data_IF_728247195511
#
_entry.id   IF_728247195511
#
_cell.length_a   1.000
_cell.length_b   1.000
_cell.length_c   1.000
_cell.angle_alpha   90.00
_cell.angle_beta   90.00
_cell.angle_gamma   90.00
#
_symmetry.space_group_name_H-M   'P 1'
#
loop_
_entity.id
_entity.type
_entity.pdbx_description
1 polymer ?
#
# COMPACT_ATOMS: atom_id res chain seq x y z
N UNK A 1 -13.76 6.63 -6.69
CA UNK A 1 -12.95 7.40 -7.92
C UNK A 1 -13.37 6.34 -9.21
N UNK A 2 -12.82 5.06 -8.99
CA UNK A 2 -12.43 3.49 -10.40
C UNK A 2 -14.10 3.35 -10.82
N UNK A 3 -14.96 3.16 -9.96
CA UNK A 3 -16.34 2.91 -10.32
C UNK A 3 -16.72 4.23 -11.10
N UNK A 4 -16.73 5.52 -10.86
CA UNK A 4 -16.91 6.58 -11.67
C UNK A 4 -16.53 6.23 -12.99
N UNK A 5 -15.49 6.02 -13.40
CA UNK A 5 -15.12 6.52 -14.66
C UNK A 5 -15.62 5.11 -15.60
N UNK A 6 -15.48 4.13 -14.89
CA UNK A 6 -16.32 2.94 -15.80
C UNK A 6 -17.82 3.15 -15.81
N UNK A 7 -18.31 3.67 -15.09
CA UNK A 7 -20.08 4.31 -15.03
C UNK A 7 -20.25 5.21 -15.95
N UNK A 8 -19.02 5.68 -16.44
CA UNK A 8 -18.91 7.33 -17.15
C UNK A 8 -18.71 6.73 -18.62
N UNK A 9 -17.83 5.85 -18.91
CA UNK A 9 -17.64 5.39 -20.10
C UNK A 9 -18.90 4.40 -20.20
N UNK A 10 -19.14 3.63 -19.77
CA UNK A 10 -20.38 2.73 -20.11
C UNK A 10 -21.84 3.67 -20.39
N UNK A 11 -22.22 4.47 -19.47
CA UNK A 11 -23.01 5.45 -19.82
C UNK A 11 -22.83 6.23 -21.03
N UNK A 12 -21.83 6.80 -21.11
CA UNK A 12 -21.39 7.69 -22.53
C UNK A 12 -21.44 7.18 -23.84
N UNK A 13 -21.42 5.48 -24.05
CA UNK A 13 -20.70 4.97 -25.42
C UNK A 13 -22.18 4.79 -26.66
N UNK A 14 -21.62 4.86 -27.60
CA UNK A 14 -22.57 4.98 -28.91
C UNK A 14 -23.32 3.17 -29.18
N UNK A 15 -22.58 2.87 -28.42
CA UNK A 15 -23.62 1.52 -28.86
C UNK A 15 -22.85 0.59 -27.42
N UNK A 16 -23.74 -0.69 -27.24
CA UNK A 16 -23.71 -1.57 -26.81
C UNK A 16 -22.14 -2.52 -26.90
N UNK A 17 -21.90 -2.48 -28.14
CA UNK A 17 -20.47 -2.94 -28.78
C UNK A 17 -19.30 -1.94 -27.74
N UNK A 18 -19.54 -0.59 -28.05
CA UNK A 18 -18.55 0.30 -27.50
C UNK A 18 -18.40 0.10 -26.19
N UNK A 19 -19.56 0.11 -25.95
CA UNK A 19 -19.72 -0.10 -23.93
C UNK A 19 -18.64 -1.44 -23.76
N UNK A 20 -19.22 -2.30 -23.97
CA UNK A 20 -18.35 -4.07 -23.38
C UNK A 20 -16.78 -3.16 -24.09
N UNK A 21 -16.45 -3.49 -25.04
CA UNK A 21 -15.01 -3.25 -25.44
C UNK A 21 -14.61 -2.51 -24.58
N UNK A 22 -15.46 -0.76 -24.48
CA UNK A 22 -14.66 0.09 -23.59
C UNK A 22 -14.49 -0.70 -21.28
N UNK A 23 -15.49 -1.79 -21.22
CA UNK A 23 -15.01 -2.30 -20.04
C UNK A 23 -14.07 -3.35 -20.10
N UNK A 24 -13.88 -3.98 -21.47
CA UNK A 24 -12.64 -4.99 -21.68
C UNK A 24 -11.47 -3.80 -21.52
N UNK A 25 -11.20 -2.71 -22.16
CA UNK A 25 -10.06 -2.09 -21.60
C UNK A 25 -10.05 -1.60 -20.77
N UNK A 26 -10.74 -0.93 -19.94
CA UNK A 26 -10.64 -0.79 -18.48
C UNK A 26 -10.45 -1.71 -18.15
N UNK A 27 -10.76 -3.07 -18.07
CA UNK A 27 -9.99 -4.17 -16.92
C UNK A 27 -9.14 -4.56 -17.33
N UNK A 28 -8.73 -4.55 -18.85
CA UNK A 28 -7.15 -5.03 -19.02
C UNK A 28 -6.45 -4.02 -18.54
N UNK A 29 -6.36 -2.47 -18.43
CA UNK A 29 -5.50 -1.58 -17.96
C UNK A 29 -5.26 -1.37 -16.41
N UNK A 30 -6.69 -1.98 -15.80
CA UNK A 30 -6.17 -2.17 -14.36
C UNK A 30 -5.69 -3.38 -14.07
N UNK A 31 -5.32 -4.75 -14.84
CA UNK A 31 -4.89 -5.34 -14.26
C UNK A 31 -3.31 -5.41 -14.90
N UNK A 32 -3.13 -5.04 -15.75
CA UNK A 32 -2.38 -4.76 -16.88
C UNK A 32 -0.89 -4.29 -15.79
N UNK A 33 -2.06 -2.71 -15.64
CA UNK A 33 -1.48 -1.43 -14.70
C UNK A 33 -1.12 -1.95 -13.66
N UNK A 34 -1.26 -3.10 -12.49
CA UNK A 34 -1.32 -3.29 -11.56
C UNK A 34 0.11 -4.79 -11.42
N UNK A 35 -0.49 -5.32 -12.72
CA UNK A 35 1.04 -5.56 -12.89
C UNK A 35 2.32 -4.93 -12.76
N UNK A 36 2.08 -4.16 -13.92
CA UNK A 36 3.61 -3.05 -13.94
C UNK A 36 3.84 -2.46 -12.78
N UNK A 37 2.88 -2.05 -11.78
CA UNK A 37 3.60 -1.82 -10.35
C UNK A 37 3.92 -2.22 -9.35
N UNK A 38 3.96 -3.88 -9.62
CA UNK A 38 4.62 -5.47 -9.11
C UNK A 38 5.72 -5.01 -9.02
N UNK A 39 5.92 -4.66 -10.32
CA UNK A 39 7.84 -4.27 -10.27
C UNK A 39 8.52 -3.93 -9.89
N UNK A 40 9.98 -4.41 -9.57
CA UNK A 40 10.49 -3.82 -8.36
C UNK A 40 10.51 -4.61 -6.63
N UNK A 41 10.98 -4.16 -6.01
CA UNK A 41 11.51 -4.32 -4.77
C UNK A 41 9.86 -4.61 -3.88
N UNK A 42 9.55 -3.97 -3.51
CA UNK A 42 7.97 -3.55 -2.79
C UNK A 42 7.57 -5.00 -2.64
N UNK A 43 6.90 -5.89 -4.00
CA UNK A 43 6.13 -6.93 -3.91
C UNK A 43 6.26 -7.37 -3.08
N UNK A 44 7.48 -8.34 -3.18
CA UNK A 44 8.19 -9.88 -2.75
C UNK A 44 7.19 -9.64 -0.66
N UNK A 45 7.97 -8.47 -0.19
CA UNK A 45 7.70 -8.31 1.73
C UNK A 45 5.54 -8.34 1.09
N UNK A 46 5.19 -7.57 0.22
CA UNK A 46 3.83 -7.99 0.30
C UNK A 46 3.36 -9.17 0.62
N UNK A 47 3.63 -10.44 -0.32
CA UNK A 47 3.17 -11.45 -0.67
C UNK A 47 3.67 -11.87 0.66
N UNK A 48 4.83 -12.17 1.13
CA UNK A 48 5.49 -13.09 2.35
C UNK A 48 4.81 -12.00 3.13
N UNK A 49 4.17 -11.06 3.74
CA UNK A 49 3.09 -11.21 4.53
C UNK A 49 2.06 -11.78 4.83
N UNK A 50 1.34 -11.06 3.37
CA UNK A 50 -0.02 -11.50 3.50
C UNK A 50 -0.25 -13.43 3.14
N UNK A 51 0.63 -14.03 2.47
CA UNK A 51 0.82 -15.56 2.67
C UNK A 51 0.84 -16.20 3.66
N UNK A 52 1.79 -15.28 4.86
CA UNK A 52 2.09 -15.56 5.96
C UNK A 52 1.02 -15.92 7.22
N UNK A 53 0.20 -14.32 6.94
CA UNK A 53 -0.93 -14.22 7.41
C UNK A 53 -2.67 -15.08 7.38
N UNK A 54 -2.45 -15.94 6.39
CA UNK A 54 -3.79 -16.30 5.37
C UNK A 54 -3.86 -17.25 6.47
N UNK A 55 -5.51 -17.22 6.66
CA UNK A 55 -6.14 -18.00 7.89
C UNK A 55 -6.30 -19.77 7.58
N UNK A 56 -6.24 -19.98 6.47
CA UNK A 56 -6.18 -21.71 5.83
C UNK A 56 -5.49 -22.23 5.96
N UNK A 57 -4.38 -21.42 5.46
CA UNK A 57 -2.74 -21.89 5.44
C UNK A 57 -1.83 -21.94 6.74
N UNK A 58 -2.80 -23.39 7.39
CA UNK A 58 -2.08 -24.24 8.67
C UNK A 58 -0.46 -24.33 8.97
N UNK A 59 0.14 -25.03 7.18
CA UNK A 59 1.09 -25.52 7.30
C UNK A 59 2.52 -24.23 8.25
N UNK A 60 2.86 -24.83 9.22
CA UNK A 60 4.13 -23.44 9.49
C UNK A 60 5.13 -24.10 8.87
N UNK A 61 5.72 -25.06 8.55
CA UNK A 61 6.77 -25.34 7.29
C UNK A 61 6.59 -24.33 6.03
N UNK A 62 5.35 -23.95 5.53
CA UNK A 62 5.04 -23.33 4.43
C UNK A 62 5.24 -22.09 4.50
N UNK A 63 4.37 -21.20 5.63
CA UNK A 63 4.93 -20.08 6.26
C UNK A 63 6.52 -19.45 6.77
N UNK A 64 6.85 -20.45 7.52
CA UNK A 64 8.43 -19.78 7.40
C UNK A 64 9.24 -19.90 6.16
N UNK A 65 8.84 -20.88 5.21
CA UNK A 65 9.44 -20.62 4.11
C UNK A 65 9.26 -19.49 2.81
N UNK A 66 8.51 -18.56 3.70
CA UNK A 66 7.84 -17.32 2.75
C UNK A 66 9.22 -16.52 3.33
N UNK A 67 10.05 -16.43 4.14
CA UNK A 67 11.09 -15.98 4.81
C UNK A 67 12.48 -16.50 4.75
N UNK A 68 13.74 -15.46 4.76
CA UNK A 68 14.84 -16.19 4.45
C UNK A 68 15.44 -17.57 5.33
N UNK A 69 14.98 -16.86 6.83
CA UNK A 69 15.42 -17.68 7.59
C UNK A 69 15.03 -17.43 9.32
N UNK A 70 13.14 -17.80 9.07
CA UNK A 70 12.68 -17.70 10.46
C UNK A 70 13.03 -18.09 12.02
N UNK A 71 13.14 -17.45 12.75
CA UNK A 71 12.97 -16.37 13.15
C UNK A 71 13.69 -14.83 12.95
N UNK A 72 15.14 -15.38 12.34
CA UNK A 72 16.16 -14.74 12.55
C UNK A 72 16.52 -13.35 11.20
N UNK A 73 15.46 -13.77 9.92
CA UNK A 73 15.58 -13.42 9.35
C UNK A 73 14.06 -13.24 8.58
N UNK A 74 13.66 -12.44 8.53
CA UNK A 74 12.43 -11.87 8.10
C UNK A 74 12.37 -11.27 6.34
N UNK A 75 13.38 -10.88 5.81
CA UNK A 75 13.19 -10.95 4.49
C UNK A 75 12.48 -11.68 3.72
N UNK A 76 12.09 -11.03 3.08
CA UNK A 76 11.33 -12.50 1.98
C UNK A 76 12.18 -12.91 0.85
N UNK A 77 11.85 -14.75 1.33
CA UNK A 77 13.17 -15.69 0.74
C UNK A 77 12.72 -15.70 -0.97
N UNK A 78 13.04 -16.43 -1.41
CA UNK A 78 13.04 -16.79 -3.14
C UNK A 78 11.62 -17.81 -3.63
N UNK A 79 10.80 -18.06 -2.80
CA UNK A 79 9.39 -18.61 -2.30
C UNK A 79 8.74 -17.69 -2.53
N UNK A 80 8.96 -16.57 -1.47
CA UNK A 80 8.15 -15.24 -1.73
C UNK A 80 8.59 -14.64 -3.10
N UNK A 81 9.33 -14.52 -3.24
CA UNK A 81 9.73 -13.72 -4.53
C UNK A 81 9.29 -14.73 -6.01
N UNK A 82 9.45 -15.91 -5.97
CA UNK A 82 8.91 -16.87 -7.04
C UNK A 82 7.04 -16.70 -6.83
N UNK A 83 6.68 -16.58 -5.51
CA UNK A 83 5.11 -16.42 -5.29
C UNK A 83 4.67 -15.05 -6.03
N UNK A 84 5.39 -13.90 -5.69
CA UNK A 84 4.64 -12.72 -6.11
C UNK A 84 4.90 -12.24 -7.15
N UNK A 85 6.66 -12.74 -8.23
CA UNK A 85 6.26 -12.12 -9.46
C UNK A 85 5.61 -13.43 -10.52
N UNK A 86 5.42 -14.60 -10.28
CA UNK A 86 5.18 -15.73 -10.45
C UNK A 86 3.59 -15.98 -10.74
N UNK A 87 3.34 -16.14 -10.07
CA UNK A 87 2.05 -16.00 -9.74
C UNK A 87 0.69 -14.78 -9.17
N UNK A 88 1.42 -13.60 -9.20
CA UNK A 88 1.48 -12.10 -9.24
C UNK A 88 1.29 -11.55 -10.53
N UNK A 89 2.46 -10.94 -10.82
CA UNK A 89 3.20 -10.43 -11.76
C UNK A 89 3.18 -10.81 -12.77
N UNK A 90 3.30 -11.92 -13.11
CA UNK A 90 3.04 -12.16 -15.13
C UNK A 90 1.64 -13.13 -15.22
N UNK A 91 1.16 -13.41 -14.10
CA UNK A 91 -0.22 -13.62 -14.14
C UNK A 91 -1.32 -12.01 -14.53
N UNK A 92 -0.91 -11.01 -14.02
CA UNK A 92 -1.48 -10.21 -14.42
C UNK A 92 -1.02 -9.11 -15.52
N UNK A 93 -0.12 -9.52 -16.08
CA UNK A 93 0.64 -9.06 -17.26
C UNK A 93 0.41 -9.94 -18.57
N UNK A 94 -0.05 -11.64 -18.31
CA UNK A 94 -0.02 -11.97 -19.10
C UNK A 94 -1.32 -12.76 -19.40
N UNK A 95 -1.99 -12.88 -18.48
CA UNK A 95 -3.57 -13.23 -19.01
C UNK A 95 -4.27 -12.20 -18.88
N UNK A 96 -4.58 -10.92 -19.24
CA UNK A 96 -4.98 -9.50 -19.42
C UNK A 96 -5.21 -9.63 -20.85
N UNK A 97 -3.67 -9.82 -21.72
CA UNK A 97 -3.37 -9.62 -23.12
C UNK A 97 -4.40 -10.79 -23.80
N UNK A 98 -4.49 -12.27 -23.46
CA UNK A 98 -5.06 -13.31 -23.96
C UNK A 98 -6.19 -12.87 -23.83
N UNK A 99 -7.00 -12.44 -22.63
CA UNK A 99 -8.44 -11.96 -22.43
C UNK A 99 -8.61 -10.88 -23.55
N UNK A 100 -7.95 -9.86 -23.66
CA UNK A 100 -8.25 -9.04 -24.35
C UNK A 100 -8.00 -9.17 -26.23
N UNK A 101 -7.97 -10.05 -26.05
CA UNK A 101 -7.05 -10.16 -28.04
C UNK A 101 -7.28 -11.80 -28.33
N UNK A 102 -7.64 -12.51 -27.47
CA UNK A 102 -8.08 -14.37 -28.18
C UNK A 102 -9.17 -14.12 -28.63
N UNK A 103 -8.89 -15.17 -30.29
CA UNK A 103 -10.65 -15.52 -30.50
C UNK A 103 -10.71 -17.01 -30.10
N UNK A 104 -9.57 -17.77 -29.63
CA UNK A 104 -9.69 -18.95 -29.12
C UNK A 104 -10.12 -18.94 -28.16
N UNK A 105 -11.89 -19.78 -27.86
CA UNK A 105 -12.43 -19.91 -27.11
C UNK A 105 -11.70 -20.48 -25.94
N UNK A 106 -10.78 -22.01 -26.25
CA UNK A 106 -10.50 -22.28 -25.15
C UNK A 106 -8.93 -21.97 -24.33
N UNK A 107 -8.24 -21.18 -25.27
CA UNK A 107 -7.33 -20.43 -24.69
C UNK A 107 -8.32 -18.97 -23.56
N UNK A 108 -9.20 -18.52 -24.41
CA UNK A 108 -9.68 -17.62 -23.24
C UNK A 108 -10.17 -18.00 -21.98
N UNK A 109 -10.85 -19.67 -22.12
CA UNK A 109 -11.55 -20.01 -20.66
C UNK A 109 -10.40 -20.66 -20.28
N UNK A 110 -9.17 -20.56 -20.44
CA UNK A 110 -8.07 -21.11 -19.61
C UNK A 110 -7.35 -19.74 -19.04
N UNK A 111 -7.35 -19.03 -19.45
CA UNK A 111 -7.18 -17.24 -19.24
C UNK A 111 -7.92 -16.47 -17.92
N UNK A 112 -9.49 -17.01 -18.06
CA UNK A 112 -10.44 -16.68 -17.12
C UNK A 112 -10.24 -17.58 -15.65
N UNK A 113 -10.02 -19.28 -16.17
CA UNK A 113 -10.05 -19.67 -15.04
C UNK A 113 -8.67 -19.57 -14.04
N UNK A 114 -7.65 -19.13 -14.79
CA UNK A 114 -6.37 -18.55 -14.62
C UNK A 114 -6.67 -17.22 -13.20
N UNK A 115 -7.51 -16.42 -14.32
CA UNK A 115 -7.88 -14.67 -13.44
C UNK A 115 -8.95 -14.99 -12.25
N UNK A 116 -10.07 -16.02 -12.23
CA UNK A 116 -10.60 -16.12 -11.39
C UNK A 116 -10.16 -16.94 -10.10
N UNK A 117 -8.95 -17.69 -10.10
CA UNK A 117 -8.40 -18.59 -9.39
C UNK A 117 -7.44 -17.08 -8.96
N UNK A 118 -6.87 -16.64 -9.37
CA UNK A 118 -5.98 -15.57 -8.67
C UNK A 118 -6.56 -14.46 -7.66
N UNK A 119 -7.90 -13.99 -8.50
CA UNK A 119 -8.82 -13.45 -7.47
C UNK A 119 -9.25 -14.29 -6.08
N UNK A 120 -9.73 -15.69 -6.88
CA UNK A 120 -10.15 -16.47 -5.36
C UNK A 120 -9.19 -16.22 -4.47
N UNK A 121 -7.93 -16.47 -5.17
CA UNK A 121 -6.50 -16.32 -4.21
C UNK A 121 -6.89 -15.35 -3.03
N UNK A 122 -6.00 -14.01 -3.45
CA UNK A 122 -6.41 -13.02 -3.25
C UNK A 122 -7.53 -12.88 -1.48
N UNK A 123 -8.83 -13.22 -2.11
CA UNK A 123 -10.12 -12.66 -1.03
C UNK A 123 -9.99 -13.95 -0.46
N UNK A 124 -9.36 -15.13 -0.57
CA UNK A 124 -9.21 -15.90 0.49
C UNK A 124 -8.06 -15.74 1.68
N UNK A 125 -7.44 -15.05 1.77
CA UNK A 125 -6.12 -14.42 2.30
C UNK A 125 -6.72 -13.13 3.35
N UNK A 126 -7.80 -12.49 2.88
CA UNK A 126 -8.56 -11.74 3.89
C UNK A 126 -7.15 -10.86 3.88
N UNK A 127 -6.43 -9.90 2.89
CA UNK A 127 -5.42 -9.01 3.13
C UNK A 127 -5.90 -7.71 3.26
N UNK A 128 -4.91 -6.72 4.30
CA UNK A 128 -5.62 -5.31 4.23
C UNK A 128 -5.86 -4.70 3.79
N UNK A 129 -6.39 -3.86 3.74
CA UNK A 129 -6.64 -2.48 2.99
C UNK A 129 -7.29 -3.45 1.41
N UNK A 130 -8.36 -3.57 1.26
CA UNK A 130 -8.28 -4.39 0.27
C UNK A 130 -9.86 -4.68 -0.23
N UNK A 131 -10.60 -3.94 -1.13
CA UNK A 131 -12.11 -4.13 -1.68
C UNK A 131 -12.24 -5.36 -1.75
N UNK A 132 -12.59 -6.03 -1.07
CA UNK A 132 -13.03 -7.27 -1.25
C UNK A 132 -13.99 -7.65 -2.24
N UNK A 133 -15.10 -6.88 -2.18
CA UNK A 133 -16.19 -6.78 -3.28
C UNK A 133 -15.61 -6.05 -4.72
N UNK A 134 -14.78 -5.58 -4.56
CA UNK A 134 -14.11 -5.08 -6.09
C UNK A 134 -13.71 -6.65 -6.67
N UNK A 135 -12.94 -7.57 -5.92
CA UNK A 135 -12.52 -8.81 -6.21
C UNK A 135 -13.44 -9.49 -6.85
N UNK A 136 -14.41 -9.60 -6.06
CA UNK A 136 -15.92 -10.62 -6.77
C UNK A 136 -16.57 -10.01 -8.17
N UNK A 137 -16.70 -8.47 -7.85
CA UNK A 137 -16.92 -7.74 -9.00
C UNK A 137 -16.00 -8.25 -10.47
N UNK A 138 -15.10 -8.24 -10.18
CA UNK A 138 -14.08 -8.55 -11.05
C UNK A 138 -14.17 -10.33 -11.64
N UNK A 139 -14.11 -10.84 -10.75
CA UNK A 139 -14.32 -12.31 -11.25
C UNK A 139 -15.62 -11.71 -12.23
N UNK A 140 -16.74 -11.58 -11.89
CA UNK A 140 -18.06 -11.79 -12.08
C UNK A 140 -17.89 -11.09 -13.85
N UNK A 141 -17.22 -9.83 -13.53
CA UNK A 141 -17.31 -8.78 -14.73
C UNK A 141 -16.11 -9.86 -15.99
N UNK A 142 -15.15 -10.05 -15.70
CA UNK A 142 -14.32 -11.29 -16.42
C UNK A 142 -14.92 -12.23 -17.57
N UNK A 143 -15.76 -12.72 -16.62
CA UNK A 143 -16.89 -13.66 -16.77
C UNK A 143 -17.96 -13.24 -17.93
N UNK A 144 -18.70 -12.14 -17.82
CA UNK A 144 -19.36 -11.43 -18.38
C UNK A 144 -19.06 -10.50 -19.69
N UNK A 145 -17.52 -9.92 -19.43
CA UNK A 145 -17.18 -9.25 -20.54
C UNK A 145 -16.18 -10.36 -21.48
N UNK A 146 -15.43 -11.15 -21.23
CA UNK A 146 -14.85 -12.18 -22.07
C UNK A 146 -15.40 -13.63 -22.51
N UNK A 147 -16.23 -14.35 -21.59
CA UNK A 147 -16.52 -15.50 -21.85
C UNK A 147 -18.13 -15.41 -22.92
N UNK A 148 -18.86 -14.25 -22.43
CA UNK A 148 -20.50 -13.94 -22.88
C UNK A 148 -20.01 -13.10 -23.74
N UNK A 149 -19.43 -12.18 -24.14
CA UNK A 149 -18.98 -11.16 -25.16
C UNK A 149 -17.69 -11.88 -25.69
N UNK A 150 -17.54 -12.44 -25.93
CA UNK A 150 -15.96 -13.12 -26.41
C UNK A 150 -15.28 -12.23 -27.93
N UNK A 151 -14.25 -12.27 -28.12
CA UNK A 151 -13.89 -11.44 -29.28
C UNK A 151 -13.84 -11.60 -30.40
N UNK A 152 -14.00 -13.07 -30.80
CA UNK A 152 -14.52 -13.70 -31.70
C UNK A 152 -15.51 -13.56 -32.57
N UNK A 153 -16.73 -12.85 -31.41
CA UNK A 153 -18.37 -12.48 -31.73
C UNK A 153 -18.76 -11.08 -31.77
N UNK A 154 -18.07 -10.61 -32.59
CA UNK A 154 -18.39 -8.93 -32.79
C UNK A 154 -17.67 -8.12 -31.60
N UNK A 155 -17.12 -8.54 -30.40
CA UNK A 155 -16.17 -7.29 -28.92
C UNK A 155 -14.64 -7.32 -29.23
N UNK A 156 -14.49 -7.99 -30.59
CA UNK A 156 -12.80 -7.46 -30.23
C UNK A 156 -13.07 -5.54 -29.99
N UNK A 157 -11.50 -5.92 -29.81
CA UNK A 157 -11.01 -4.22 -29.61
C UNK A 157 -11.26 -3.50 -30.82
N UNK A 158 -10.84 -3.63 -32.40
CA UNK A 158 -11.09 -3.78 -33.53
C UNK A 158 -12.70 -3.46 -33.95
N UNK A 159 -13.77 -4.07 -32.87
CA UNK A 159 -15.10 -3.58 -33.44
C UNK A 159 -15.53 -2.64 -32.61
N UNK A 160 -15.10 -1.62 -32.10
CA UNK A 160 -15.02 -0.02 -31.34
C UNK A 160 -14.84 0.72 -32.51
N UNK A 161 -16.10 1.82 -32.22
CA UNK A 161 -16.13 2.70 -33.29
C UNK A 161 -14.15 3.68 -32.97
N UNK A 162 -13.68 3.92 -33.82
CA UNK A 162 -12.51 4.72 -33.64
C UNK A 162 -12.32 6.01 -32.66
N UNK A 163 -13.21 6.64 -32.91
CA UNK A 163 -13.03 7.61 -31.73
C UNK A 163 -13.27 7.32 -30.49
N UNK A 164 -13.79 6.49 -29.66
CA UNK A 164 -14.61 5.57 -28.59
C UNK A 164 -12.72 5.04 -28.33
N UNK A 165 -12.69 4.04 -28.70
CA UNK A 165 -11.33 3.40 -28.64
C UNK A 165 -10.25 4.41 -28.20
N UNK A 166 -9.66 5.48 -29.36
CA UNK A 166 -8.58 6.29 -28.96
C UNK A 166 -9.08 6.84 -27.68
N UNK A 167 -10.59 7.04 -27.51
CA UNK A 167 -10.58 7.54 -26.04
C UNK A 167 -10.67 6.46 -24.75
N UNK A 168 -10.77 5.44 -24.80
CA UNK A 168 -11.10 4.67 -23.91
C UNK A 168 -9.24 4.02 -23.74
N UNK A 169 -9.09 4.32 -24.51
CA UNK A 169 -7.48 3.62 -24.46
C UNK A 169 -6.64 4.87 -23.49
N UNK A 170 -6.86 5.85 -24.16
CA UNK A 170 -6.24 7.26 -23.51
C UNK A 170 -6.66 7.37 -22.18
N UNK A 171 -7.44 7.53 -21.74
CA UNK A 171 -8.59 7.38 -20.31
C UNK A 171 -7.72 6.15 -19.54
N UNK A 172 -7.92 5.24 -20.13
CA UNK A 172 -7.22 3.66 -19.39
C UNK A 172 -5.89 3.87 -19.02
N UNK A 173 -5.49 4.56 -20.09
CA UNK A 173 -3.37 4.53 -19.84
C UNK A 173 -2.94 6.20 -18.69
N UNK A 174 -3.78 6.76 -18.77
CA UNK A 174 -3.34 8.33 -18.42
C UNK A 174 -3.10 8.24 -17.03
N UNK A 175 -4.25 8.09 -15.77
CA UNK A 175 -3.58 7.84 -14.56
C UNK A 175 -2.69 6.73 -14.39
N UNK A 176 -2.53 5.45 -14.82
CA UNK A 176 -1.47 4.50 -14.41
C UNK A 176 -0.40 5.06 -14.78
N UNK A 177 -0.12 5.96 -15.97
CA UNK A 177 1.30 5.91 -16.31
C UNK A 177 1.86 7.23 -15.71
N UNK A 178 0.87 8.62 -15.61
CA UNK A 178 1.37 9.34 -14.86
C UNK A 178 1.61 8.84 -13.66
N UNK A 179 0.67 8.44 -12.61
CA UNK A 179 0.87 8.03 -11.35
C UNK A 179 1.80 7.12 -10.90
N UNK A 180 2.72 6.36 -11.89
CA UNK A 180 3.59 5.82 -11.76
C UNK A 180 5.32 6.65 -11.94
N UNK A 181 5.05 7.49 -12.89
CA UNK A 181 6.18 8.58 -13.27
C UNK A 181 6.26 9.70 -12.09
N UNK A 182 5.20 10.30 -11.83
CA UNK A 182 4.75 11.07 -10.76
C UNK A 182 4.03 10.84 -9.47
N UNK A 183 3.84 9.99 -8.78
CA UNK A 183 3.01 9.44 -7.67
C UNK A 183 2.24 10.71 -6.57
N UNK A 184 3.34 11.48 -7.02
CA UNK A 184 3.17 12.79 -5.82
C UNK A 184 1.31 13.52 -6.34
N UNK A 185 1.06 13.39 -7.53
CA UNK A 185 0.43 13.65 -8.77
C UNK A 185 -0.92 12.75 -9.14
N UNK A 186 -1.09 11.42 -8.24
CA UNK A 186 -1.92 10.68 -8.31
C UNK A 186 -2.02 9.34 -7.40
N UNK A 187 -2.75 9.53 -6.91
CA UNK A 187 -2.94 8.53 -5.38
C UNK A 187 -2.42 6.94 -5.91
N UNK A 188 -2.54 6.00 -5.53
CA UNK A 188 -1.90 4.52 -5.77
C UNK A 188 -2.94 3.86 -6.61
N UNK A 189 -4.19 4.31 -6.32
CA UNK A 189 -5.48 3.27 -6.67
C UNK A 189 -5.50 3.99 -8.29
N UNK A 190 -5.56 5.45 -8.65
CA UNK A 190 -6.03 5.42 -9.80
C UNK A 190 -4.22 5.38 -10.57
N UNK A 191 -3.45 4.93 -10.39
CA UNK A 191 -2.21 4.47 -10.41
C UNK A 191 -2.02 3.25 -10.86
N UNK A 192 -3.25 2.30 -10.34
CA UNK A 192 -3.14 0.82 -10.20
C UNK A 192 -1.80 0.17 -9.79
N UNK A 193 -1.47 1.14 -8.47
CA UNK A 193 -0.58 0.41 -7.52
C UNK A 193 -0.93 -0.35 -5.98
N UNK A 194 -2.65 -0.60 -6.54
CA UNK A 194 -2.57 -1.45 -5.35
C UNK A 194 -2.03 -2.37 -5.51
N UNK A 195 -1.42 -3.09 -3.97
CA UNK A 195 -1.12 -4.46 -3.66
C UNK A 195 0.47 -4.68 -4.07
N UNK A 196 0.94 -3.70 -4.67
CA UNK A 196 2.27 -3.12 -5.38
C UNK A 196 3.15 -3.66 -4.16
N UNK A 197 2.97 -2.69 -2.63
CA UNK A 197 3.46 -2.57 -1.94
C UNK A 197 4.53 -1.17 -1.74
N UNK A 198 3.92 -0.35 -3.20
CA UNK A 198 4.42 0.89 -3.18
C UNK A 198 3.56 2.12 -3.24
N UNK A 199 2.72 2.32 -2.26
CA UNK A 199 2.19 4.07 -2.02
C UNK A 199 2.29 4.45 -1.03
N UNK A 200 1.99 6.09 -1.10
CA UNK A 200 2.46 6.68 0.47
C UNK A 200 1.76 6.34 1.67
N UNK A 201 2.87 6.51 2.72
CA UNK A 201 2.86 6.01 4.22
C UNK A 201 3.29 6.96 4.84
N UNK A 202 2.81 6.61 6.10
CA UNK A 202 3.16 7.45 7.27
C UNK A 202 2.60 6.73 8.53
N UNK A 203 3.55 7.27 9.50
CA UNK A 203 3.39 6.93 11.13
C UNK A 203 3.26 8.09 11.63
N UNK A 204 2.20 7.78 12.69
CA UNK A 204 2.03 8.91 14.01
C UNK A 204 2.92 8.37 15.05
N UNK A 205 3.51 9.52 16.05
CA UNK A 205 3.81 9.21 17.15
C UNK A 205 3.39 10.28 17.90
N UNK A 206 2.71 9.57 18.78
CA UNK A 206 2.15 10.77 19.92
C UNK A 206 3.01 10.55 21.11
N UNK A 207 3.46 12.00 21.84
CA UNK A 207 4.36 11.49 23.30
C UNK A 207 3.14 11.14 24.75
N UNK A 208 3.36 9.74 24.70
CA UNK A 208 2.28 9.23 25.59
C UNK A 208 0.86 9.31 24.96
N UNK A 209 -0.11 8.37 26.04
CA UNK A 209 -1.43 8.51 25.63
C UNK A 209 -1.81 9.30 25.91
N UNK A 210 -1.77 10.86 26.41
CA UNK A 210 -2.62 11.98 26.62
C UNK A 210 -2.72 12.69 25.40
N UNK A 211 -1.82 12.46 24.79
CA UNK A 211 -1.40 13.44 23.75
C UNK A 211 -2.39 12.35 22.09
N UNK A 212 -2.76 11.11 22.43
CA UNK A 212 -3.08 10.29 21.72
C UNK A 212 -4.88 10.48 21.90
N UNK A 213 -4.91 11.22 22.96
CA UNK A 213 -6.49 11.23 23.59
C UNK A 213 -6.66 12.89 22.98
N UNK A 214 -6.13 13.59 22.65
CA UNK A 214 -6.59 14.86 22.44
C UNK A 214 -7.50 14.72 20.98
N UNK A 215 -7.22 13.53 20.30
CA UNK A 215 -8.07 13.22 19.01
C UNK A 215 -9.20 12.93 19.26
N UNK A 216 -9.65 11.73 20.54
CA UNK A 216 -10.60 12.02 20.95
C UNK A 216 -11.72 13.01 21.75
N UNK A 217 -10.64 14.06 22.32
CA UNK A 217 -11.63 14.94 22.95
C UNK A 217 -11.35 16.36 22.62
N UNK A 218 -10.85 16.57 21.08
CA UNK A 218 -11.24 18.34 20.51
C UNK A 218 -11.09 17.74 19.36
N UNK A 219 -11.68 16.29 18.19
CA UNK A 219 -12.19 16.07 17.28
C UNK A 219 -13.63 15.68 17.21
N UNK A 220 -14.53 16.58 16.16
CA UNK A 220 -15.58 16.04 15.80
C UNK A 220 -15.27 14.63 14.90
N UNK A 221 -16.02 13.92 15.57
CA UNK A 221 -15.71 12.58 14.38
C UNK A 221 -16.89 11.32 14.67
N UNK A 222 -16.89 10.61 13.56
CA UNK A 222 -17.75 9.43 13.60
C UNK A 222 -17.68 8.43 15.03
N UNK A 223 -16.20 8.42 15.28
CA UNK A 223 -15.53 6.78 16.27
C UNK A 223 -15.06 7.38 16.69
N UNK A 224 -14.94 6.62 18.35
CA UNK A 224 -13.48 6.66 19.09
C UNK A 224 -12.07 6.15 18.59
N UNK A 225 -11.04 6.67 19.21
CA UNK A 225 -9.91 5.82 18.39
C UNK A 225 -9.99 4.82 18.72
N UNK A 226 -9.37 3.83 17.45
CA UNK A 226 -9.65 2.19 17.25
C UNK A 226 -9.38 1.40 18.41
N UNK A 227 -8.46 1.85 19.19
CA UNK A 227 -7.51 1.90 20.66
C UNK A 227 -8.65 1.77 21.77
N UNK A 228 -9.06 2.28 21.52
CA UNK A 228 -10.46 2.79 22.94
C UNK A 228 -11.72 1.89 22.55
N UNK A 229 -12.22 1.83 20.89
CA UNK A 229 -12.87 0.81 20.77
C UNK A 229 -12.49 -0.62 20.93
N UNK A 230 -11.30 -0.97 20.57
CA UNK A 230 -10.83 -2.23 21.52
C UNK A 230 -10.82 -2.11 22.48
N UNK A 231 -10.52 -1.41 23.47
CA UNK A 231 -10.15 -1.87 24.97
C UNK A 231 -11.77 -1.19 25.40
N UNK A 232 -12.88 -1.38 24.77
CA UNK A 232 -14.50 -1.48 25.65
C UNK A 232 -14.46 -3.26 25.23
N UNK A 233 -13.64 -3.49 24.24
CA UNK A 233 -14.33 -4.89 23.81
C UNK A 233 -13.58 -5.80 24.62
N UNK A 234 -12.12 -5.76 24.82
CA UNK A 234 -10.64 -6.43 24.94
C UNK A 234 -9.99 -6.11 26.05
N UNK A 235 -9.76 -5.12 26.56
CA UNK A 235 -9.31 -4.75 27.63
C UNK A 235 -7.97 -3.33 27.08
N UNK A 236 -7.60 -3.04 27.61
CA UNK A 236 -5.97 -2.21 27.50
C UNK A 236 -5.38 -2.80 26.63
N UNK A 237 -4.62 -3.96 27.30
CA UNK A 237 -3.34 -4.48 27.32
C UNK A 237 -3.61 -5.25 25.58
N UNK A 238 -4.97 -5.77 25.48
CA UNK A 238 -5.33 -6.51 24.15
C UNK A 238 -5.41 -5.42 23.53
N UNK A 239 -5.89 -4.56 23.41
CA UNK A 239 -6.19 -3.53 22.65
C UNK A 239 -4.55 -2.87 22.05
N UNK A 240 -3.85 -2.44 22.80
CA UNK A 240 -2.48 -1.98 22.54
C UNK A 240 -1.65 -3.11 21.38
N UNK A 241 -1.90 -4.48 21.94
CA UNK A 241 -1.15 -5.21 21.19
C UNK A 241 -2.18 -5.70 19.45
N UNK A 242 -2.81 -5.23 19.76
CA UNK A 242 -3.59 -5.20 18.54
C UNK A 242 -3.11 -3.84 17.28
N UNK A 243 -3.34 -2.85 18.12
CA UNK A 243 -2.73 -1.70 17.26
C UNK A 243 -1.27 -2.31 17.21
N UNK A 244 -0.52 -2.23 17.86
CA UNK A 244 0.75 -2.30 17.51
C UNK A 244 1.44 -3.66 16.55
N UNK A 245 0.72 -4.73 16.36
CA UNK A 245 0.21 -5.46 15.33
C UNK A 245 0.48 -4.90 13.97
N UNK A 246 0.01 -3.69 13.52
CA UNK A 246 -0.61 -2.98 12.72
C UNK A 246 1.16 -2.31 12.14
N UNK A 247 1.92 -1.89 13.28
CA UNK A 247 2.59 -1.52 13.68
C UNK A 247 4.29 -2.02 13.06
N UNK A 248 4.12 -3.30 13.63
CA UNK A 248 4.80 -4.61 13.60
C UNK A 248 5.21 -4.83 11.71
N UNK A 249 3.58 -5.17 11.21
CA UNK A 249 2.74 -5.59 10.15
C UNK A 249 3.56 -4.06 8.93
N UNK A 250 3.65 -2.99 9.11
CA UNK A 250 4.05 -2.37 8.18
C UNK A 250 6.06 -2.13 8.26
N UNK A 251 6.41 -2.75 9.21
CA UNK A 251 7.65 -2.60 9.41
C UNK A 251 8.17 -3.91 8.45
N UNK A 252 7.33 -4.72 8.68
CA UNK A 252 7.74 -5.80 7.39
C UNK A 252 7.34 -5.47 5.91
N UNK A 253 7.51 -4.84 5.69
CA UNK A 253 7.18 -3.79 4.29
C UNK A 253 8.69 -2.84 4.40
N UNK A 254 9.01 -2.40 3.18
CA UNK A 254 10.31 -1.50 2.73
C UNK A 254 9.80 -0.33 2.91
N UNK A 255 8.97 0.19 3.01
CA UNK A 255 8.53 1.98 3.96
C UNK A 255 8.69 1.49 5.13
N UNK A 256 7.49 0.68 5.85
CA UNK A 256 7.82 0.65 7.38
C UNK A 256 9.20 1.10 8.24
N UNK A 257 10.35 0.13 7.29
CA UNK A 257 11.48 0.62 8.22
C UNK A 257 11.89 2.18 7.79
N UNK A 258 11.75 2.71 6.99
CA UNK A 258 12.07 4.31 6.54
C UNK A 258 11.38 4.75 7.37
N UNK A 259 9.35 4.61 7.45
CA UNK A 259 8.97 5.51 8.67
C UNK A 259 9.51 5.32 9.92
N UNK A 260 9.88 4.03 10.38
CA UNK A 260 10.31 3.95 11.92
C UNK A 260 11.90 4.66 11.99
N UNK A 261 12.78 4.73 11.28
CA UNK A 261 14.22 5.13 10.86
C UNK A 261 14.04 6.55 11.65
N UNK A 262 13.29 7.28 10.47
CA UNK A 262 13.04 8.99 10.56
C UNK A 262 12.11 8.96 12.16
N UNK A 263 11.12 8.29 12.53
CA UNK A 263 10.64 8.61 13.85
C UNK A 263 11.95 8.52 15.12
N UNK A 264 13.21 7.40 14.94
CA UNK A 264 14.15 7.34 15.56
C UNK A 264 14.91 8.50 15.82
N UNK A 265 14.79 8.73 14.75
CA UNK A 265 15.93 10.95 14.34
C UNK A 265 14.81 11.41 15.36
N UNK A 266 13.53 11.51 14.80
CA UNK A 266 12.90 12.75 15.35
C UNK A 266 11.91 12.69 16.65
N UNK A 267 12.44 11.52 17.47
CA UNK A 267 11.79 11.62 18.77
C UNK A 267 12.79 11.28 20.06
N UNK A 268 12.83 12.16 20.45
CA UNK A 268 13.88 11.48 22.12
C UNK A 268 14.28 10.23 22.28
N UNK A 269 12.90 9.51 22.39
CA UNK A 269 12.97 8.01 22.60
C UNK A 269 11.58 7.52 22.16
N UNK A 270 11.63 6.49 20.85
CA UNK A 270 10.48 6.12 20.90
C UNK A 270 9.72 5.81 21.81
N UNK A 271 10.18 5.05 22.62
CA UNK A 271 9.47 4.50 24.47
C UNK A 271 8.82 5.34 25.00
N UNK A 272 8.83 6.48 24.46
CA UNK A 272 7.75 8.14 25.55
C UNK A 272 7.10 8.64 23.91
N UNK A 273 6.54 7.51 23.24
CA UNK A 273 5.72 7.73 22.06
C UNK A 273 4.84 6.30 21.78
N UNK A 274 3.57 6.48 21.96
CA UNK A 274 2.86 5.80 21.27
C UNK A 274 2.62 6.00 19.75
N UNK A 275 3.00 4.88 19.24
CA UNK A 275 3.24 4.40 17.49
C UNK A 275 1.69 3.82 16.85
N UNK A 276 1.29 4.72 16.00
CA UNK A 276 0.48 4.56 15.49
C UNK A 276 0.68 4.23 13.44
N UNK A 277 0.14 3.14 13.08
CA UNK A 277 0.08 2.96 11.81
C UNK A 277 -0.91 3.69 11.37
N UNK A 278 -0.97 4.99 10.32
CA UNK A 278 -1.23 5.82 9.78
C UNK A 278 -2.81 6.09 9.44
N UNK A 279 -3.11 4.54 8.73
CA UNK A 279 -3.97 4.11 8.40
C UNK A 279 -5.09 4.24 9.41
N UNK A 280 -4.61 3.45 10.63
CA UNK A 280 -6.06 3.39 11.71
C UNK A 280 -5.83 5.01 11.76
N UNK A 281 -5.21 5.45 11.92
CA UNK A 281 -5.15 6.92 12.59
C UNK A 281 -6.65 7.41 11.59
N UNK A 282 -6.22 7.46 10.39
CA UNK A 282 -6.95 7.62 9.03
C UNK A 282 -8.49 7.10 9.53
N UNK A 283 -8.75 6.48 9.53
CA UNK A 283 -9.81 6.02 10.04
C UNK A 283 -10.69 6.41 11.33
N UNK A 284 -9.82 7.06 12.52
CA UNK A 284 -10.33 7.91 13.40
C UNK A 284 -10.34 9.56 12.79
N UNK A 285 -9.81 9.93 12.07
CA UNK A 285 -10.02 11.20 11.48
C UNK A 285 -10.96 11.39 10.65
N UNK A 286 -11.23 10.36 9.91
CA UNK A 286 -12.03 11.07 8.70
C UNK A 286 -12.96 9.44 8.34
N UNK A 287 -13.17 8.70 9.13
CA UNK A 287 -14.01 7.20 8.99
C UNK A 287 -13.75 6.77 6.99
N UNK A 288 -12.31 6.94 6.85
CA UNK A 288 -11.64 5.92 5.79
C UNK A 288 -10.43 5.48 5.58
N UNK A 289 -10.26 4.25 5.70
CA UNK A 289 -9.05 3.45 5.69
C UNK A 289 -9.07 2.71 4.25
N UNK A 290 -7.91 2.92 3.52
CA UNK A 290 -7.40 2.22 1.87
C UNK A 290 -6.37 2.20 1.78
N UNK A 291 -5.59 2.79 2.48
CA UNK A 291 -4.03 2.32 2.35
C UNK A 291 -3.77 4.08 1.29
N UNK A 292 -4.08 5.26 1.84
CA UNK A 292 -3.88 6.50 0.93
C UNK A 292 -3.03 7.27 1.97
N UNK A 293 -1.60 6.80 1.97
CA UNK A 293 -0.81 7.90 3.09
C UNK A 293 -0.84 9.80 2.29
N UNK A 294 -1.62 10.13 1.42
CA UNK A 294 -1.82 11.26 0.48
C UNK A 294 -2.98 12.04 1.68
N UNK A 295 -3.07 11.51 2.49
CA UNK A 295 -4.67 11.92 3.54
C UNK A 295 -3.92 12.08 4.60
N UNK A 296 -2.22 12.00 5.00
CA UNK A 296 -1.48 12.54 6.18
C UNK A 296 -0.49 13.83 6.01
N UNK A 297 -0.97 14.43 4.66
CA UNK A 297 0.01 15.10 4.24
C UNK A 297 -0.61 16.62 4.96
N UNK A 298 0.30 17.87 4.88
CA UNK A 298 0.65 18.85 5.84
C UNK A 298 -0.77 19.55 5.84
N UNK A 299 -1.62 19.67 4.95
CA UNK A 299 -3.07 20.00 5.26
C UNK A 299 -4.01 19.53 6.36
N UNK A 300 -3.71 18.30 6.25
CA UNK A 300 -4.62 17.41 7.37
C UNK A 300 -3.75 17.41 8.50
N UNK A 301 -2.83 17.61 8.37
CA UNK A 301 -1.85 17.51 10.07
C UNK A 301 -2.16 18.71 10.56
N UNK A 302 -2.02 20.35 9.56
CA UNK A 302 -2.32 21.45 10.54
C UNK A 302 -3.66 21.74 10.38
N UNK A 303 -4.88 20.76 9.83
CA UNK A 303 -6.13 21.18 10.70
C UNK A 303 -7.07 20.08 11.90
N UNK A 304 -5.73 18.98 12.13
CA UNK A 304 -5.29 18.36 13.02
C UNK A 304 -4.95 19.49 14.35
N UNK A 305 -3.68 19.84 14.05
CA UNK A 305 -3.05 20.71 14.99
C UNK A 305 -3.92 21.91 15.44
N UNK A 306 -4.65 22.73 14.34
CA UNK A 306 -5.75 23.33 14.61
C UNK A 306 -6.90 23.40 16.04
N UNK A 307 -7.08 21.78 16.11
CA UNK A 307 -8.13 20.96 16.95
C UNK A 307 -7.24 20.86 18.05
N UNK A 308 -6.46 19.82 18.05
CA UNK A 308 -5.77 19.73 19.18
C UNK A 308 -4.76 20.02 20.24
N UNK A 309 -4.23 21.33 19.25
CA UNK A 309 -3.36 22.40 19.70
C UNK A 309 -2.39 21.54 20.31
N UNK A 310 -0.89 20.85 19.59
CA UNK A 310 -0.13 19.75 20.25
C UNK A 310 0.95 20.95 20.58
N UNK A 311 2.03 20.42 21.70
CA UNK A 311 3.13 21.27 21.42
C UNK A 311 4.25 20.89 20.48
N UNK A 312 5.20 21.84 20.56
CA UNK A 312 6.47 21.11 19.49
C UNK A 312 6.82 20.03 20.44
N UNK A 313 7.12 18.69 19.58
CA UNK A 313 7.65 17.26 20.18
C UNK A 313 6.47 16.64 20.73
N UNK A 314 5.43 16.60 20.74
CA UNK A 314 4.08 16.19 21.08
C UNK A 314 3.52 15.16 20.61
N UNK A 315 3.56 15.71 18.71
CA UNK A 315 3.07 15.12 17.73
C UNK A 315 4.02 14.96 16.79
N UNK A 316 4.66 13.33 16.10
CA UNK A 316 5.62 13.66 15.30
C UNK A 316 5.12 12.68 14.15
N UNK A 317 4.85 13.31 12.91
CA UNK A 317 4.73 12.52 11.74
C UNK A 317 5.38 12.09 10.65
N UNK A 318 6.14 10.58 10.36
CA UNK A 318 7.08 10.50 9.54
C UNK A 318 6.14 10.01 8.42
N UNK A 319 6.33 10.47 7.23
CA UNK A 319 5.45 10.60 6.17
C UNK A 319 6.81 10.18 4.67
N UNK A 320 6.30 9.20 3.90
CA UNK A 320 6.64 8.84 2.86
C UNK A 320 5.66 8.75 1.43
N UNK A 321 6.32 9.58 0.62
CA UNK A 321 5.71 9.24 -0.99
C UNK A 321 6.23 7.54 -1.58
N UNK A 322 5.10 7.10 -2.47
CA UNK A 322 5.95 5.96 -3.53
C UNK A 322 6.74 6.03 -4.33
N UNK A 323 7.42 5.47 -4.59
CA UNK A 323 8.65 5.21 -5.16
C UNK A 323 8.51 5.53 -6.55
N UNK A 324 8.74 6.46 -7.89
CA UNK A 324 8.57 6.32 -8.70
C UNK A 324 9.20 5.33 -9.80
N UNK A 325 8.63 4.96 -11.03
CA UNK A 325 8.81 3.64 -11.48
C UNK A 325 10.42 3.52 -12.05
N UNK A 326 11.29 5.13 -12.48
CA UNK A 326 12.18 5.02 -12.97
C UNK A 326 13.46 5.88 -12.12
N UNK A 327 12.95 5.56 -10.49
CA UNK A 327 14.31 6.07 -9.36
C UNK A 327 14.39 4.52 -8.52
N UNK A 328 15.08 4.95 -8.14
CA UNK A 328 15.85 4.36 -6.62
C UNK A 328 15.75 4.39 -5.56
N UNK A 329 15.23 5.69 -5.75
CA UNK A 329 14.68 6.53 -3.81
C UNK A 329 13.51 6.53 -4.09
N UNK A 330 13.00 6.86 -2.75
CA UNK A 330 11.77 7.23 -2.23
C UNK A 330 11.83 8.71 -1.64
N UNK A 331 11.21 9.74 -1.91
CA UNK A 331 11.26 10.85 -0.62
C UNK A 331 10.10 10.76 0.25
N UNK A 332 10.70 11.05 1.55
CA UNK A 332 10.25 11.45 2.69
C UNK A 332 10.12 12.75 3.42
N UNK A 333 9.30 13.30 3.88
CA UNK A 333 8.90 14.92 4.99
C UNK A 333 8.44 13.99 6.48
N UNK A 334 9.36 14.70 7.27
CA UNK A 334 8.80 14.71 8.82
C UNK A 334 8.02 16.23 9.34
N UNK A 335 6.84 15.67 10.15
CA UNK A 335 6.02 16.99 10.53
C UNK A 335 6.09 16.19 11.77
N UNK A 336 6.20 18.09 12.40
CA UNK A 336 5.82 17.89 13.84
C UNK A 336 4.48 18.92 13.60
N UNK A 337 3.71 18.08 14.04
CA UNK A 337 2.01 18.80 14.22
C UNK A 337 2.02 20.45 14.74
N UNK A 338 2.65 20.55 15.64
CA UNK A 338 2.79 21.80 16.25
C UNK A 338 3.47 23.17 15.17
N UNK A 339 4.85 22.89 14.77
CA UNK A 339 5.67 23.84 13.87
C UNK A 339 5.37 23.22 12.50
N UNK A 340 5.11 21.95 11.89
CA UNK A 340 4.88 21.79 10.69
C UNK A 340 6.28 21.16 10.05
N UNK A 341 6.22 20.72 8.82
CA UNK A 341 7.52 20.18 8.43
C UNK A 341 8.74 20.53 8.70
N UNK A 342 8.99 19.33 9.45
CA UNK A 342 10.92 20.12 10.29
C UNK A 342 11.98 19.42 9.42
N UNK A 343 11.64 18.50 8.24
CA UNK A 343 12.79 17.94 7.44
C UNK A 343 12.10 17.36 6.29
N UNK A 344 12.64 16.96 4.93
CA UNK A 344 12.90 16.51 4.00
C UNK A 344 13.65 15.97 3.73
N UNK A 345 13.92 15.05 2.32
CA UNK A 345 14.94 13.85 2.14
C UNK A 345 14.63 12.80 1.52
N UNK A 346 15.58 12.05 1.25
CA UNK A 346 15.25 11.02 0.31
C UNK A 346 16.17 9.52 0.98
N UNK A 347 15.77 8.36 0.78
CA UNK A 347 15.71 7.18 1.37
C UNK A 347 16.43 6.07 -0.15
N UNK A 348 16.91 4.98 -0.23
CA UNK A 348 17.26 4.17 -1.34
C UNK A 348 16.49 3.18 -0.72
N UNK A 349 15.48 2.46 -1.90
CA UNK A 349 14.80 1.47 -1.68
C UNK A 349 15.41 0.08 -1.15
N UNK A 350 16.56 -0.40 -1.78
CA UNK A 350 17.02 -1.09 -1.63
C UNK A 350 17.46 -1.03 -0.19
N UNK A 351 18.51 -0.30 0.47
CA UNK A 351 18.53 -0.39 2.12
C UNK A 351 17.34 -0.23 2.67
N UNK A 352 15.98 0.29 2.48
CA UNK A 352 15.39 -0.21 3.57
C UNK A 352 14.59 -1.83 3.07
N UNK A 353 14.52 -2.04 1.71
CA UNK A 353 14.29 -3.82 1.45
C UNK A 353 15.25 -4.51 2.34
N UNK A 354 16.36 -4.50 2.08
CA UNK A 354 17.88 -5.23 2.62
C UNK A 354 17.97 -4.91 4.28
N UNK A 355 17.35 -4.54 5.18
CA UNK A 355 17.79 -4.38 6.28
C UNK A 355 16.78 -5.24 6.54
N UNK A 356 16.50 -5.62 8.34
CA UNK A 356 15.62 -6.72 9.09
C UNK A 356 14.05 -5.67 9.59
N UNK A 357 12.89 -6.06 9.66
CA UNK A 357 11.77 -5.10 10.49
C UNK A 357 12.17 -4.23 11.41
N UNK A 358 13.03 -4.51 12.72
CA UNK A 358 12.95 -4.03 13.61
C UNK A 358 14.52 -3.21 13.53
N UNK A 359 15.21 -3.10 12.73
CA UNK A 359 16.44 -2.47 12.59
C UNK A 359 17.58 -2.86 13.56
N UNK A 360 17.64 -3.65 14.20
CA UNK A 360 18.66 -3.91 14.59
C UNK A 360 20.06 -3.85 14.42
N UNK A 361 20.74 -2.97 12.90
CA UNK A 361 21.81 -2.48 12.34
C UNK A 361 21.48 -0.88 12.58
N UNK A 362 20.37 -0.51 13.54
CA UNK A 362 19.99 0.78 13.46
C UNK A 362 19.42 1.73 12.21
N UNK A 363 18.85 2.93 11.85
CA UNK A 363 17.78 3.56 10.97
C UNK A 363 18.53 3.15 9.70
N UNK A 364 17.52 3.30 8.65
CA UNK A 364 17.95 3.16 7.35
C UNK A 364 18.45 4.57 7.15
N UNK A 365 19.33 4.57 6.71
CA UNK A 365 20.39 5.63 5.69
C UNK A 365 20.06 6.28 4.82
N UNK A 366 19.62 7.47 5.15
CA UNK A 366 18.84 8.67 4.04
C UNK A 366 19.68 10.11 3.91
N UNK A 367 19.24 10.85 2.74
CA UNK A 367 19.69 12.08 2.47
C UNK A 367 18.76 12.77 2.72
N UNK A 368 19.21 14.06 3.62
CA UNK A 368 18.35 15.19 4.22
C UNK A 368 18.92 15.96 2.90
N UNK A 369 17.68 16.75 2.55
CA UNK A 369 17.34 17.66 1.16
C UNK A 369 17.18 19.07 1.64
N UNK A 370 16.41 19.15 2.86
CA UNK A 370 16.30 20.35 3.67
C UNK A 370 15.75 20.09 4.94
N UNK A 371 16.13 21.03 6.10
CA UNK A 371 15.64 20.74 7.45
C UNK A 371 15.25 22.82 7.49
N UNK A 372 14.49 22.77 8.27
CA UNK A 372 13.58 23.75 8.71
C UNK A 372 14.46 24.38 9.73
N UNK A 373 15.04 26.08 9.60
CA UNK A 373 15.73 26.66 10.00
C UNK A 373 15.38 26.66 11.76
N UNK A 374 16.73 26.23 12.77
CA UNK A 374 16.69 25.98 13.82
C UNK A 374 15.96 24.74 14.07
N UNK A 375 15.92 24.16 13.58
CA UNK A 375 15.17 22.44 13.82
C UNK A 375 16.17 21.95 14.40
N UNK A 376 16.88 21.17 15.15
CA UNK A 376 17.61 19.56 15.86
C UNK A 376 16.46 18.51 15.84
N UNK A 377 17.28 17.71 15.62
CA UNK A 377 16.59 16.47 15.63
C UNK A 377 17.30 16.24 16.72
N UNK A 378 16.33 15.25 17.91
CA UNK A 378 16.21 15.16 19.35
C UNK A 378 17.27 13.90 19.28
N UNK A 379 17.66 13.10 17.97
CA UNK A 379 18.61 11.66 17.86
C UNK A 379 19.37 11.95 16.54
N UNK A 380 20.55 11.63 16.68
CA UNK A 380 21.29 11.12 15.17
C UNK A 380 20.84 9.60 15.29
N UNK A 381 20.40 9.11 15.36
CA UNK A 381 19.75 7.97 15.35
C UNK A 381 20.91 6.53 16.18
N UNK A 382 22.25 7.18 16.32
CA UNK A 382 23.20 6.01 17.00
C UNK A 382 23.06 5.46 18.02
N UNK A 383 21.85 6.14 18.84
CA UNK A 383 21.24 5.07 20.21
C UNK A 383 20.89 3.84 19.65
N UNK A 384 20.33 3.64 19.18
CA UNK A 384 19.84 2.63 18.49
C UNK A 384 20.42 1.26 17.81
N UNK A 385 21.69 1.81 17.04
CA UNK A 385 22.43 0.60 16.93
C UNK A 385 22.57 -0.44 18.09
N UNK A 386 22.10 -1.74 17.90
CA UNK A 386 22.07 -2.95 19.03
C UNK A 386 23.72 -3.09 18.81
N UNK A 387 24.78 -3.62 19.81
CA UNK A 387 25.81 -4.04 19.57
C UNK A 387 26.07 -5.12 19.31
N UNK A 388 27.21 -5.94 18.04
CA UNK A 388 26.67 -7.08 17.59
C UNK A 388 26.39 -8.17 18.34
N UNK A 389 25.41 -8.86 18.20
CA UNK A 389 25.08 -9.78 19.06
C UNK A 389 25.71 -11.16 18.41
N UNK A 390 26.59 -12.27 19.83
CA UNK A 390 27.40 -12.30 19.11
C UNK A 390 26.99 -14.01 18.32
N UNK A 391 27.64 -13.59 17.28
CA UNK A 391 27.38 -15.24 16.26
C UNK A 391 27.17 -16.37 17.10
N UNK A 392 25.91 -16.94 17.40
CA UNK A 392 25.77 -18.41 18.37
C UNK A 392 25.97 -19.15 17.33
N UNK A 393 26.92 -19.68 17.84
CA UNK A 393 27.88 -20.84 17.05
C UNK A 393 26.79 -21.63 15.79
N UNK A 394 27.58 -22.08 15.00
CA UNK A 394 26.89 -23.07 14.05
C UNK A 394 26.39 -24.42 14.28
#
# INVERSE_FOLDING_TARGET
>A
EQYLAALFVFAAAGSVVDMIVAAKIFMFASWFGAGISKLGRHFSPVVAAMASNTPWITSTRFKRSLYRDFPRDLRPSHVSGAMAHGLGTIVELALPVILLFSTNKWLTLAALIGMLGFHIFIISTFPLAVPLEWNVFFMFSAWFLFWLHPAGDGYAVTDMSTGWLIFAIVAAATFPILGNLRPDLVSFLPSMRQYAGNWASATWAFRGREAEEKLNTHLIKSNLNQVDQLTAAYGPEVAEIFMQKAVAWRTMHSMGRALISLLMRHTDNLDNYVIREAEFVCTTLIGWQFGDGHLHNENTIAAVQRRCNFAPGELIISWTESQPIHKNYVEYKVIDAAIGVVERGTYVVKDATEELPWLPNGPIKHTITWTRPGYVAPSDGSAYVMPEQPKVGA
#
